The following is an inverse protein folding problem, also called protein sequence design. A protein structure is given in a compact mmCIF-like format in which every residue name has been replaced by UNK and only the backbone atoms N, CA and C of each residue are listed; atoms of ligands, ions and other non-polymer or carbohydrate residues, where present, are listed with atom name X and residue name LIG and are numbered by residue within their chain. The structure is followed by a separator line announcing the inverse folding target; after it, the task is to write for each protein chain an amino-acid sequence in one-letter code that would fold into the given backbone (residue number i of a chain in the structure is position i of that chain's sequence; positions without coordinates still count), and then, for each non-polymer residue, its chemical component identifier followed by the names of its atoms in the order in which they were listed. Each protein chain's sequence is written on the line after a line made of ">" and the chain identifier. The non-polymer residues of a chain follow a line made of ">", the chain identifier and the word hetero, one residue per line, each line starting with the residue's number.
data_IF_558858191847
#
_entry.id   IF_558858191847
#
_cell.length_a   1.000
_cell.length_b   1.000
_cell.length_c   1.000
_cell.angle_alpha   90.00
_cell.angle_beta   90.00
_cell.angle_gamma   90.00
#
_symmetry.space_group_name_H-M   'P 1'
#
loop_
_entity.id
_entity.type
_entity.pdbx_description
1 polymer ?
#
# COMPACT_ATOMS: atom_id res chain seq x y z
N UNK A 1 3.46 8.74 -11.03
CA UNK A 1 3.31 7.57 -10.29
C UNK A 1 4.17 6.39 -10.67
N UNK A 2 4.53 6.02 -11.85
CA UNK A 2 5.43 5.19 -12.05
C UNK A 2 6.16 4.64 -11.07
N UNK A 3 6.84 5.43 -10.84
CA UNK A 3 8.12 5.38 -9.96
C UNK A 3 7.59 5.16 -8.39
N UNK A 4 6.50 5.89 -7.79
CA UNK A 4 5.76 5.16 -6.62
C UNK A 4 5.54 4.01 -6.99
N UNK A 5 4.52 2.99 -7.88
CA UNK A 5 4.33 1.64 -8.71
C UNK A 5 5.47 1.00 -8.25
N UNK A 6 6.92 1.50 -8.59
CA UNK A 6 7.87 0.61 -8.35
C UNK A 6 8.47 0.33 -6.99
N UNK A 7 8.34 1.51 -6.31
CA UNK A 7 8.27 0.98 -4.47
C UNK A 7 7.03 0.09 -4.42
N UNK A 8 6.11 0.28 -4.64
CA UNK A 8 4.99 -0.91 -4.29
C UNK A 8 5.42 -1.78 -4.34
N UNK A 9 5.59 -2.27 -6.15
CA UNK A 9 6.27 -3.41 -6.28
C UNK A 9 7.41 -4.01 -5.90
N UNK A 10 7.70 -3.15 -5.20
CA UNK A 10 9.77 -3.24 -4.62
C UNK A 10 9.11 -3.98 -2.86
N UNK A 11 8.37 -3.60 -2.56
CA UNK A 11 7.81 -4.10 -1.33
C UNK A 11 6.98 -5.42 -1.42
N UNK A 12 6.18 -5.21 -2.11
CA UNK A 12 5.25 -6.69 -2.95
C UNK A 12 6.36 -7.63 -3.15
N UNK A 13 7.50 -7.71 -3.51
CA UNK A 13 8.61 -8.29 -3.62
C UNK A 13 9.62 -9.07 -3.06
N UNK A 14 8.74 -8.50 -1.45
CA UNK A 14 9.84 -8.28 -0.19
C UNK A 14 11.08 -7.67 -0.37
N UNK A 15 11.05 -6.89 -1.12
CA UNK A 15 12.19 -6.41 -1.08
C UNK A 15 13.55 -6.62 -2.31
N UNK A 16 13.27 -7.01 -3.29
CA UNK A 16 13.77 -7.66 -4.39
C UNK A 16 13.72 -7.25 -5.25
N UNK A 17 14.46 -6.21 -6.70
CA UNK A 17 14.36 -5.72 -7.45
C UNK A 17 15.23 -6.36 -8.79
N UNK A 18 14.55 -6.90 -9.42
CA UNK A 18 15.23 -7.56 -11.03
C UNK A 18 16.92 -8.52 -10.34
N UNK A 19 16.13 -9.20 -9.28
CA UNK A 19 16.93 -10.32 -8.75
C UNK A 19 17.88 -9.59 -8.08
N UNK A 20 17.74 -8.36 -7.26
CA UNK A 20 18.89 -8.01 -6.39
C UNK A 20 18.02 -7.38 -5.31
N UNK A 21 18.66 -7.89 -3.96
CA UNK A 21 18.01 -7.31 -2.64
C UNK A 21 18.32 -5.64 -2.61
N UNK A 22 17.33 -5.23 -2.53
CA UNK A 22 17.42 -3.75 -1.71
C UNK A 22 17.23 -3.17 -0.49
N UNK A 23 16.39 -3.99 -0.15
CA UNK A 23 15.73 -3.60 1.49
C UNK A 23 15.69 -5.25 1.89
N UNK A 24 15.81 -5.11 3.22
CA UNK A 24 15.84 -6.64 3.87
C UNK A 24 13.94 -7.04 4.06
N UNK A 25 14.15 -8.39 3.66
CA UNK A 25 12.51 -8.98 3.70
C UNK A 25 11.83 -8.59 5.37
N UNK A 26 13.29 -8.47 6.45
CA UNK A 26 12.74 -8.45 7.60
C UNK A 26 12.26 -6.89 7.99
N UNK A 27 12.97 -6.18 7.13
CA UNK A 27 12.51 -4.46 6.99
C UNK A 27 11.21 -4.34 6.61
N UNK A 28 11.13 -5.13 5.32
CA UNK A 28 9.96 -4.77 4.47
C UNK A 28 8.81 -5.27 5.60
N UNK A 29 8.70 -6.83 6.44
CA UNK A 29 7.79 -7.35 7.49
C UNK A 29 7.49 -6.64 8.16
N UNK A 30 8.88 -5.72 8.35
CA UNK A 30 7.96 -4.94 9.88
C UNK A 30 7.97 -3.95 9.92
N UNK A 31 8.16 -3.09 8.33
CA UNK A 31 7.70 -1.83 8.42
C UNK A 31 6.06 -1.75 8.10
N UNK A 32 5.66 -3.13 7.57
CA UNK A 32 4.31 -3.08 6.97
C UNK A 32 3.32 -4.17 7.98
N UNK A 33 3.76 -4.06 9.02
CA UNK A 33 3.61 -5.37 10.09
C UNK A 33 2.55 -3.53 11.28
N UNK A 34 1.42 -4.49 11.72
CA UNK A 34 0.94 -3.21 12.59
C UNK A 34 1.55 -3.04 13.52
N UNK A 35 1.78 -1.44 14.01
CA UNK A 35 2.66 -1.14 15.16
C UNK A 35 1.81 -0.40 16.13
N UNK A 36 0.60 0.19 15.23
CA UNK A 36 -0.47 1.13 16.20
C UNK A 36 -1.81 0.80 15.39
N UNK A 37 -3.21 1.21 16.03
CA UNK A 37 -4.43 0.70 15.48
C UNK A 37 -4.91 2.09 15.69
N UNK A 38 -5.09 2.33 14.77
CA UNK A 38 -6.25 3.70 13.97
C UNK A 38 -8.13 2.75 14.21
N UNK A 39 -8.72 3.11 15.45
CA UNK A 39 -9.69 2.12 15.34
C UNK A 39 -10.81 2.82 14.90
N UNK A 40 -11.04 4.02 14.84
CA UNK A 40 -12.10 4.82 13.90
C UNK A 40 -12.11 4.66 12.77
N UNK A 41 -11.05 4.33 12.00
CA UNK A 41 -11.59 3.73 10.93
C UNK A 41 -11.00 2.42 10.61
N UNK A 42 -11.09 1.54 11.27
CA UNK A 42 -10.05 0.54 11.03
C UNK A 42 -9.17 0.00 10.60
N UNK A 43 -8.20 0.94 10.95
CA UNK A 43 -6.70 0.64 10.24
C UNK A 43 -5.77 0.43 11.21
N UNK A 44 -4.80 0.42 10.53
CA UNK A 44 -3.56 -0.44 11.58
C UNK A 44 -2.55 0.48 10.75
N UNK A 45 -1.74 1.04 11.44
CA UNK A 45 -0.37 1.73 11.43
C UNK A 45 1.40 1.13 11.39
N UNK A 46 1.75 0.83 10.23
CA UNK A 46 3.26 0.54 10.20
C UNK A 46 3.89 1.49 10.43
N UNK A 47 5.04 1.42 9.94
CA UNK A 47 6.25 2.41 9.90
C UNK A 47 5.92 2.96 8.50
N UNK A 48 5.12 4.11 8.44
CA UNK A 48 4.12 4.76 7.36
C UNK A 48 3.60 4.28 6.74
N UNK A 49 3.37 3.17 6.87
CA UNK A 49 2.46 2.11 5.99
C UNK A 49 0.87 1.70 6.58
N UNK A 50 -0.03 2.74 5.72
CA UNK A 50 -1.22 1.94 6.69
C UNK A 50 -1.81 0.57 6.31
N UNK A 51 -2.12 -0.20 7.19
CA UNK A 51 -2.07 -1.49 7.10
C UNK A 51 -4.14 -1.76 7.32
N UNK A 52 -4.11 -3.00 6.25
CA UNK A 52 -5.34 -3.37 6.10
C UNK A 52 -5.87 -4.56 5.73
N UNK A 53 -6.88 -5.19 5.69
CA UNK A 53 -6.95 -7.14 5.78
C UNK A 53 -6.22 -7.27 4.60
N UNK A 54 -5.80 -6.73 3.16
CA UNK A 54 -5.23 -7.62 1.96
C UNK A 54 -3.87 -7.01 1.52
N UNK A 55 -3.92 -6.12 2.80
CA UNK A 55 -2.00 -5.65 2.30
C UNK A 55 -1.57 -4.09 3.15
N UNK A 56 -1.44 -2.96 2.24
CA UNK A 56 -0.42 -1.93 2.98
C UNK A 56 -0.92 -0.92 2.35
N UNK A 57 -0.63 0.94 2.54
CA UNK A 57 -0.99 1.54 1.44
C UNK A 57 0.08 2.97 1.94
N UNK A 58 0.59 3.32 1.12
CA UNK A 58 1.14 4.80 1.90
C UNK A 58 0.42 6.04 1.20
N UNK A 59 0.08 6.90 1.84
CA UNK A 59 -0.82 7.84 0.96
C UNK A 59 0.08 9.22 1.99
N UNK A 60 -0.14 10.39 1.19
CA UNK A 60 -0.04 11.70 1.19
C UNK A 60 -0.90 12.21 1.26
N UNK A 61 -1.18 14.12 1.38
CA UNK A 61 -1.76 15.00 0.88
C UNK A 61 -1.39 15.27 -0.14
N UNK A 62 -3.03 15.90 -0.95
CA UNK A 62 -2.84 16.00 -2.37
C UNK A 62 -3.58 14.61 -3.12
N UNK A 63 -3.32 14.00 -2.21
CA UNK A 63 -4.23 12.60 -2.86
C UNK A 63 -3.23 11.62 -3.18
N UNK A 64 -1.92 11.72 -3.07
CA UNK A 64 -1.12 10.86 -3.98
C UNK A 64 -1.48 9.00 -2.89
N UNK A 65 -1.25 8.00 -3.73
CA UNK A 65 -1.36 6.67 -2.89
C UNK A 65 -0.62 5.69 -3.47
N UNK A 66 0.32 4.83 -2.93
CA UNK A 66 0.74 3.68 -2.80
C UNK A 66 -0.07 2.48 -2.57
N UNK A 67 -1.02 1.53 -2.76
CA UNK A 67 -1.31 0.76 -2.67
C UNK A 67 -1.17 -0.60 -3.08
N UNK A 68 -0.75 -1.40 -2.09
CA UNK A 68 -0.31 -2.56 -2.30
C UNK A 68 -1.61 -3.32 -1.53
N UNK A 69 -1.81 -4.49 -2.64
CA UNK A 69 -2.56 -5.62 -2.08
C UNK A 69 -1.59 -7.03 -1.89
N UNK A 70 -0.86 -7.65 -1.36
CA UNK A 70 -0.27 -8.78 -0.87
C UNK A 70 -0.93 -10.55 -1.28
N UNK A 71 -2.40 -10.23 -1.01
CA UNK A 71 -3.03 -10.97 -1.11
C UNK A 71 -3.28 -11.24 -3.04
N UNK A 72 -3.78 -10.32 -3.67
CA UNK A 72 -3.66 -10.63 -4.87
C UNK A 72 -2.94 -10.34 -6.09
N UNK A 73 -1.41 -9.67 -5.28
CA UNK A 73 -0.41 -9.34 -5.89
C UNK A 73 -0.80 -8.42 -6.54
N UNK A 74 -1.38 -7.07 -6.19
CA UNK A 74 -2.03 -5.86 -6.74
C UNK A 74 -1.23 -4.42 -6.48
N UNK A 75 -0.49 -3.94 -7.25
CA UNK A 75 0.36 -2.95 -6.83
C UNK A 75 -0.84 -1.51 -7.71
N UNK A 76 -0.66 -0.58 -7.53
CA UNK A 76 -2.06 0.75 -7.75
C UNK A 76 -1.25 1.93 -7.39
N UNK A 77 -0.52 2.65 -8.01
CA UNK A 77 -0.46 4.24 -7.77
C UNK A 77 -0.77 4.91 -8.63
N UNK A 78 -1.58 6.24 -7.62
CA UNK A 78 -2.20 7.34 -8.47
C UNK A 78 -1.76 8.38 -7.74
N UNK A 79 -1.49 9.83 -8.47
CA UNK A 79 -1.80 10.86 -7.95
C UNK A 79 -2.74 11.65 -7.86
N UNK A 80 -2.91 12.54 -7.09
CA UNK A 80 -4.24 13.47 -7.02
C UNK A 80 -5.52 12.56 -7.03
N UNK A 81 -5.21 11.91 -6.20
CA UNK A 81 -6.78 10.93 -5.97
C UNK A 81 -7.55 11.64 -4.72
N UNK A 82 -8.50 12.47 -5.24
CA UNK A 82 -8.94 13.87 -3.94
C UNK A 82 -10.11 13.21 -3.35
N UNK A 83 -9.94 12.37 -2.46
CA UNK A 83 -11.00 11.43 -1.55
C UNK A 83 -10.45 12.11 -0.31
N UNK A 84 -11.38 12.42 0.59
CA UNK A 84 -10.74 13.08 1.95
C UNK A 84 -9.82 12.10 3.06
N UNK A 85 -11.04 10.97 2.85
CA UNK A 85 -10.75 10.21 4.00
C UNK A 85 -9.83 8.91 3.93
N UNK A 86 -8.81 8.48 4.40
CA UNK A 86 -8.20 7.55 4.06
C UNK A 86 -8.77 6.27 3.51
N UNK A 87 -10.14 5.48 4.38
CA UNK A 87 -10.51 4.79 3.87
C UNK A 87 -11.03 4.51 3.16
N UNK A 88 -11.78 6.07 2.50
CA UNK A 88 -12.15 6.15 1.21
C UNK A 88 -11.37 6.04 0.27
N UNK A 89 -10.30 6.36 0.11
CA UNK A 89 -9.25 5.90 -1.04
C UNK A 89 -9.35 4.36 -1.17
N UNK A 90 -8.69 3.73 -0.06
CA UNK A 90 -8.88 2.05 0.15
C UNK A 90 -10.00 1.79 -0.67
N UNK A 91 -11.32 1.99 -0.29
CA UNK A 91 -12.32 1.37 -0.81
C UNK A 91 -12.60 1.78 -1.90
N UNK A 92 -12.41 2.65 -2.39
CA UNK A 92 -12.36 2.89 -3.93
C UNK A 92 -11.44 2.20 -5.19
N UNK A 93 -10.48 2.00 -4.36
CA UNK A 93 -9.15 1.16 -4.84
C UNK A 93 -10.10 -0.22 -5.14
N UNK A 94 -10.48 -1.09 -3.84
CA UNK A 94 -11.05 -2.42 -4.18
C UNK A 94 -12.20 -2.17 -4.65
N UNK A 95 -13.26 -1.44 -4.46
CA UNK A 95 -14.69 -1.63 -5.70
C UNK A 95 -14.28 -1.37 -6.83
N UNK A 96 -13.69 -0.34 -7.25
CA UNK A 96 -13.32 0.10 -8.94
C UNK A 96 -12.01 -0.28 -9.52
N UNK A 97 -10.81 -0.75 -9.12
CA UNK A 97 -9.71 -1.05 -9.54
C UNK A 97 -9.95 -2.99 -9.35
N UNK A 98 -9.18 -2.91 -7.82
CA UNK A 98 -9.10 -4.27 -7.94
C UNK A 98 -9.92 -5.29 -8.19
N UNK A 99 -11.44 -5.03 -9.12
CA UNK A 99 -11.59 -6.12 -9.34
C UNK A 99 -11.09 -6.27 -11.04
N UNK A 100 -10.83 -5.36 -11.87
CA UNK A 100 -10.70 -5.70 -13.52
C UNK A 100 -9.09 -6.58 -13.17
N UNK A 101 -8.46 -6.51 -12.26
CA UNK A 101 -6.90 -7.09 -12.34
C UNK A 101 -7.58 -8.69 -11.55
N UNK A 102 -8.76 -8.95 -10.82
CA UNK A 102 -8.65 -10.46 -10.50
C UNK A 102 -9.38 -11.18 -11.67
#
# INVERSE_FOLDING_TARGET
>A
PMDMAKIGQLYLNKGIWNGKRIVSEKWVEESTREHSRWKKHDLSYGYLWWVNEDGYAAMGDGGNIIYVNTKDKIVVSSSALFVPKIRDRIDLIKTYIEPIFR
#
